data_IF_273583946465
#
_entry.id   IF_273583946465
#
_cell.length_a   1.000
_cell.length_b   1.000
_cell.length_c   1.000
_cell.angle_alpha   90.00
_cell.angle_beta   90.00
_cell.angle_gamma   90.00
#
_symmetry.space_group_name_H-M   'P 1'
#
loop_
_entity.id
_entity.type
_entity.pdbx_description
1 polymer ?
#
# COMPACT_ATOMS: atom_id res chain seq x y z
N UNK A 1 26.59 -11.33 25.85
CA UNK A 1 25.17 -11.68 25.30
C UNK A 1 25.15 -10.69 24.13
N UNK A 2 25.56 -10.87 22.74
CA UNK A 2 24.95 -9.92 21.82
C UNK A 2 23.69 -9.96 21.56
N UNK A 3 23.33 -8.63 21.46
CA UNK A 3 21.89 -7.94 20.59
C UNK A 3 21.62 -8.63 19.85
N UNK A 4 20.47 -8.97 19.66
CA UNK A 4 19.65 -10.25 18.22
C UNK A 4 19.24 -9.01 16.94
N UNK A 5 19.54 -7.95 17.51
CA UNK A 5 19.37 -6.68 15.88
C UNK A 5 20.11 -5.71 16.06
N UNK A 6 21.02 -5.18 14.82
CA UNK A 6 21.05 -5.99 13.35
C UNK A 6 21.46 -7.49 13.50
N UNK A 7 20.67 -8.01 12.40
CA UNK A 7 21.59 -9.61 12.15
C UNK A 7 22.83 -9.73 11.61
N UNK A 8 22.59 -8.72 10.85
CA UNK A 8 23.69 -8.39 9.30
C UNK A 8 24.51 -7.66 9.73
N UNK A 9 24.67 -6.89 11.00
CA UNK A 9 25.94 -6.05 11.17
C UNK A 9 25.90 -6.29 13.01
N UNK A 10 27.58 -7.46 13.23
CA UNK A 10 27.68 -7.37 14.10
C UNK A 10 28.41 -6.59 14.67
N UNK A 11 28.73 -5.66 14.62
CA UNK A 11 29.84 -4.40 14.96
C UNK A 11 28.56 -3.48 15.24
N UNK A 12 27.57 -3.69 14.72
CA UNK A 12 26.38 -2.43 15.40
C UNK A 12 25.62 -3.28 15.92
N UNK A 13 25.43 -4.41 16.09
CA UNK A 13 24.49 -5.46 17.27
C UNK A 13 25.23 -5.10 18.70
N UNK A 14 26.77 -5.05 18.70
CA UNK A 14 27.24 -4.73 19.90
C UNK A 14 27.76 -3.30 20.45
N UNK A 15 26.81 -2.67 19.85
CA UNK A 15 26.38 -0.67 20.23
C UNK A 15 25.39 -1.13 21.36
N UNK A 16 25.93 -0.31 22.44
CA UNK A 16 25.21 -0.61 23.74
C UNK A 16 24.48 0.31 24.02
N UNK A 17 24.48 1.28 22.82
CA UNK A 17 23.67 2.89 22.40
C UNK A 17 22.20 3.10 21.72
N UNK A 18 21.29 3.65 21.61
CA UNK A 18 20.36 4.13 20.78
C UNK A 18 20.58 3.88 19.33
N UNK A 19 21.89 4.37 18.96
CA UNK A 19 22.70 4.65 18.46
C UNK A 19 22.43 2.99 17.14
N UNK A 20 22.50 1.99 17.66
CA UNK A 20 22.05 1.00 17.48
C UNK A 20 20.93 0.78 16.28
N UNK A 21 19.79 1.40 17.01
CA UNK A 21 18.68 1.15 16.72
C UNK A 21 18.19 1.79 15.15
N UNK A 22 18.88 3.28 15.48
CA UNK A 22 18.83 4.02 14.27
C UNK A 22 19.34 3.50 12.96
N UNK A 23 20.70 3.56 13.17
CA UNK A 23 21.53 2.54 12.29
C UNK A 23 21.37 1.56 11.62
N UNK A 24 20.59 0.78 13.00
CA UNK A 24 20.31 -0.58 12.15
C UNK A 24 19.04 -0.37 10.96
N UNK A 25 18.09 0.45 11.23
CA UNK A 25 17.19 0.61 10.20
C UNK A 25 17.91 1.25 9.10
N UNK A 26 18.03 2.67 9.17
CA UNK A 26 19.12 3.15 7.88
C UNK A 26 20.03 2.05 6.96
N UNK A 27 20.90 1.53 7.85
CA UNK A 27 21.61 0.59 6.83
C UNK A 27 20.95 -1.02 6.46
N UNK A 28 19.78 -0.86 6.40
CA UNK A 28 18.58 -2.18 6.40
C UNK A 28 18.74 -2.48 5.29
N UNK A 29 18.83 -1.74 4.28
CA UNK A 29 18.66 -1.90 2.20
C UNK A 29 20.42 -1.61 2.04
N UNK A 30 21.52 -1.66 2.37
CA UNK A 30 22.27 -1.03 1.82
C UNK A 30 23.31 -2.73 2.18
N UNK A 31 22.51 -3.60 1.41
CA UNK A 31 23.12 -4.74 1.39
C UNK A 31 24.89 -5.12 1.27
N UNK A 32 25.10 -4.45 0.27
CA UNK A 32 26.90 -4.13 0.26
C UNK A 32 27.66 -4.22 1.81
N UNK A 33 26.96 -3.20 2.18
CA UNK A 33 27.82 -3.19 3.83
C UNK A 33 27.42 -4.37 5.03
N UNK A 34 26.40 -4.93 4.45
CA UNK A 34 26.09 -6.58 5.34
C UNK A 34 27.57 -7.14 5.55
N UNK A 35 27.44 -7.67 6.68
CA UNK A 35 28.66 -9.08 6.89
C UNK A 35 28.26 -10.08 6.49
N UNK A 36 29.44 -10.61 5.84
CA UNK A 36 29.67 -11.93 5.07
C UNK A 36 28.74 -11.83 3.61
N UNK A 37 28.49 -10.52 2.97
CA UNK A 37 28.26 -11.05 1.81
C UNK A 37 28.72 -11.14 0.46
N UNK A 38 28.36 -12.06 -0.08
CA UNK A 38 28.94 -12.26 -1.83
C UNK A 38 27.91 -11.44 -2.88
N UNK A 39 28.87 -11.27 -3.84
CA UNK A 39 27.91 -10.59 -4.54
C UNK A 39 26.81 -11.88 -5.29
N UNK A 40 26.57 -12.86 -5.39
CA UNK A 40 25.78 -13.68 -5.84
C UNK A 40 24.22 -13.33 -4.74
N UNK A 41 25.10 -13.53 -3.57
CA UNK A 41 23.63 -13.05 -2.29
C UNK A 41 23.47 -11.78 -2.62
N UNK A 42 24.29 -11.10 -3.10
CA UNK A 42 23.60 -9.35 -3.07
C UNK A 42 22.47 -9.33 -3.71
N UNK A 43 23.11 -10.01 -4.97
CA UNK A 43 22.14 -9.96 -6.47
C UNK A 43 20.27 -10.96 -6.20
N UNK A 44 20.44 -12.16 -5.68
CA UNK A 44 19.43 -12.42 -4.79
C UNK A 44 18.96 -11.67 -4.64
N UNK A 45 19.35 -11.31 -3.14
CA UNK A 45 18.58 -10.33 -2.22
C UNK A 45 17.77 -8.86 -3.16
N UNK A 46 18.59 -8.45 -4.33
CA UNK A 46 18.13 -7.28 -4.96
C UNK A 46 17.02 -8.04 -5.53
N UNK A 47 17.03 -8.91 -6.18
CA UNK A 47 15.80 -9.78 -7.07
C UNK A 47 14.89 -9.83 -6.10
N UNK A 48 14.73 -10.99 -5.12
CA UNK A 48 13.54 -11.07 -4.25
C UNK A 48 12.82 -10.10 -3.92
N UNK A 49 13.90 -8.76 -3.26
CA UNK A 49 13.10 -7.38 -2.52
C UNK A 49 12.45 -6.96 -4.32
N UNK A 50 12.96 -6.87 -5.47
CA UNK A 50 12.14 -6.38 -6.41
C UNK A 50 10.93 -7.29 -6.48
N UNK A 51 10.53 -8.32 -6.60
CA UNK A 51 9.31 -9.16 -6.04
C UNK A 51 8.74 -8.62 -4.86
N UNK A 52 9.10 -8.23 -4.01
CA UNK A 52 8.50 -8.16 -2.94
C UNK A 52 8.36 -6.53 -3.08
N UNK A 53 8.36 -5.66 -3.67
CA UNK A 53 8.42 -4.13 -4.28
C UNK A 53 7.00 -4.05 -4.79
N UNK A 54 7.14 -5.37 -6.18
CA UNK A 54 6.15 -5.60 -7.07
C UNK A 54 4.77 -5.50 -6.49
N UNK A 55 5.31 -6.59 -5.30
CA UNK A 55 3.75 -7.08 -4.69
C UNK A 55 3.29 -5.83 -3.71
N UNK A 56 4.00 -5.45 -3.11
CA UNK A 56 3.30 -3.86 -2.28
C UNK A 56 2.58 -3.19 -3.23
N UNK A 57 3.10 -2.98 -4.74
CA UNK A 57 2.42 -1.77 -5.34
C UNK A 57 1.34 -2.39 -6.23
N UNK A 58 1.08 -3.63 -6.37
CA UNK A 58 0.12 -4.74 -6.72
C UNK A 58 -1.09 -4.59 -5.39
N UNK A 59 -0.69 -4.70 -4.42
CA UNK A 59 -1.65 -4.79 -3.51
C UNK A 59 -1.84 -3.32 -2.99
N UNK A 60 -1.65 -2.58 -2.95
CA UNK A 60 -1.93 -0.86 -2.79
C UNK A 60 -3.01 -0.52 -3.97
N UNK A 61 -2.66 -0.97 -5.43
CA UNK A 61 -3.51 -0.85 -6.21
C UNK A 61 -4.66 -1.51 -5.82
N UNK A 62 -4.68 -3.27 -5.88
CA UNK A 62 -6.02 -3.75 -5.60
C UNK A 62 -6.82 -3.00 -4.35
N UNK A 63 -6.35 -2.62 -3.30
CA UNK A 63 -6.80 -1.96 -2.38
C UNK A 63 -7.24 -0.51 -2.38
N UNK A 64 -6.72 0.29 -3.82
CA UNK A 64 -7.78 1.31 -4.09
C UNK A 64 -8.83 0.92 -4.80
N UNK A 65 -8.65 -0.17 -5.72
CA UNK A 65 -9.61 -0.57 -6.58
C UNK A 65 -11.04 -0.91 -5.90
N UNK A 66 -11.03 -1.95 -4.35
CA UNK A 66 -11.33 -2.53 -3.52
C UNK A 66 -12.04 -1.41 -2.86
N UNK A 67 -11.59 -0.27 -2.36
CA UNK A 67 -12.49 0.87 -1.36
C UNK A 67 -13.12 1.75 -2.50
N UNK A 68 -12.74 1.67 -3.63
CA UNK A 68 -13.67 2.70 -5.26
C UNK A 68 -14.97 1.96 -5.45
N UNK A 69 -15.00 0.26 -5.03
CA UNK A 69 -16.26 -0.28 -5.87
C UNK A 69 -16.87 -0.68 -4.33
N UNK A 70 -16.47 -0.75 -3.58
CA UNK A 70 -17.53 -1.16 -2.32
C UNK A 70 -18.03 0.02 -1.57
N UNK A 71 -17.30 1.13 -1.45
CA UNK A 71 -17.90 2.31 -0.32
C UNK A 71 -17.87 3.96 -1.64
N UNK A 72 -16.82 3.73 -2.38
CA UNK A 72 -17.02 4.80 -3.79
C UNK A 72 -18.39 5.06 -4.05
N UNK A 73 -18.40 5.91 -5.23
CA UNK A 73 -19.74 6.19 -6.20
C UNK A 73 -18.81 6.52 -7.75
N UNK A 74 -18.23 5.07 -8.20
CA UNK A 74 -17.69 5.16 -9.41
C UNK A 74 -18.90 5.16 -10.39
N UNK A 75 -19.75 4.33 -10.38
CA UNK A 75 -20.69 4.58 -11.61
C UNK A 75 -21.34 5.23 -11.53
N UNK A 76 -22.22 6.24 -10.50
CA UNK A 76 -22.43 7.99 -10.64
C UNK A 76 -21.94 8.42 -11.27
N UNK A 77 -20.29 8.25 -10.65
CA UNK A 77 -19.72 9.41 -11.23
C UNK A 77 -18.65 9.21 -12.70
N UNK A 78 -18.85 7.96 -13.35
CA UNK A 78 -18.70 7.37 -14.81
C UNK A 78 -19.74 8.16 -15.36
N UNK A 79 -20.94 8.21 -15.27
CA UNK A 79 -22.39 8.67 -15.80
C UNK A 79 -21.82 10.37 -16.08
N UNK A 80 -21.89 11.43 -14.88
CA UNK A 80 -21.47 12.25 -14.88
C UNK A 80 -20.48 13.15 -13.93
N UNK A 81 -19.07 13.01 -14.31
CA UNK A 81 -17.90 12.51 -14.26
C UNK A 81 -17.28 14.69 -13.93
N UNK A 82 -18.17 15.83 -14.49
CA UNK A 82 -17.92 16.96 -14.65
C UNK A 82 -18.63 17.49 -13.12
N UNK A 83 -20.00 16.91 -12.60
CA UNK A 83 -20.37 17.37 -11.65
C UNK A 83 -20.52 16.29 -10.29
N UNK A 84 -20.33 15.25 -10.23
CA UNK A 84 -20.25 14.06 -9.80
C UNK A 84 -19.02 14.37 -9.22
N UNK A 85 -18.65 14.19 -8.26
CA UNK A 85 -17.00 14.37 -7.07
C UNK A 85 -17.15 12.88 -6.84
N UNK A 86 -16.30 12.48 -7.22
CA UNK A 86 -15.80 10.54 -6.98
C UNK A 86 -15.25 10.72 -5.24
N UNK A 87 -15.86 10.21 -4.89
CA UNK A 87 -15.39 8.89 -3.40
C UNK A 87 -14.40 8.03 -3.57
N UNK A 88 -13.88 8.24 -2.67
CA UNK A 88 -12.45 7.18 -2.58
C UNK A 88 -12.81 5.52 -1.74
N UNK A 89 -13.11 6.16 -0.66
CA UNK A 89 -13.39 5.65 1.17
C UNK A 89 -14.25 6.03 1.74
N UNK A 90 -15.19 5.39 2.95
CA UNK A 90 -15.54 5.72 3.77
C UNK A 90 -14.75 6.33 4.60
N UNK A 91 -14.92 7.29 5.76
CA UNK A 91 -14.27 7.29 6.79
C UNK A 91 -14.83 6.95 7.77
N UNK A 92 -13.87 6.49 8.97
CA UNK A 92 -14.43 5.62 9.96
C UNK A 92 -13.39 6.39 11.00
N UNK A 93 -13.88 7.94 12.15
CA UNK A 93 -13.32 8.20 13.11
C UNK A 93 -13.94 8.38 13.78
N UNK A 94 -13.76 7.47 15.48
CA UNK A 94 -14.38 7.55 16.64
C UNK A 94 -14.35 8.80 17.22
N UNK A 95 -13.57 9.41 17.26
CA UNK A 95 -13.08 10.77 17.01
C UNK A 95 -13.48 12.10 16.90
N UNK A 96 -14.29 11.93 15.55
CA UNK A 96 -14.96 12.87 14.70
C UNK A 96 -15.81 13.07 16.06
N UNK A 97 -16.40 14.38 16.15
CA UNK A 97 -17.84 14.88 16.71
C UNK A 97 -18.80 15.26 15.23
N UNK A 98 -20.11 16.08 15.78
CA UNK A 98 -20.87 15.70 15.12
C UNK A 98 -20.75 16.59 13.75
N UNK A 99 -19.89 18.12 14.12
CA UNK A 99 -19.48 19.27 12.78
C UNK A 99 -19.31 18.25 11.76
N UNK A 100 -17.90 17.66 12.28
CA UNK A 100 -16.80 17.04 11.71
C UNK A 100 -17.35 16.03 10.80
N UNK A 101 -18.19 14.65 11.61
CA UNK A 101 -19.40 13.59 10.61
C UNK A 101 -20.16 14.86 9.64
N UNK A 102 -21.09 15.56 9.65
CA UNK A 102 -21.57 16.35 8.45
C UNK A 102 -20.83 17.43 7.61
N UNK A 103 -19.85 17.88 8.25
CA UNK A 103 -18.79 18.00 7.20
C UNK A 103 -18.00 17.42 6.28
N UNK A 104 -18.15 16.19 6.72
CA UNK A 104 -17.36 14.80 5.54
C UNK A 104 -18.67 13.78 5.10
N UNK A 105 -19.46 14.72 5.55
CA UNK A 105 -21.12 13.69 4.65
C UNK A 105 -21.08 14.09 3.44
N UNK A 106 -20.14 14.02 2.55
CA UNK A 106 -20.47 15.09 0.98
C UNK A 106 -20.55 14.00 -0.24
N UNK A 107 -21.32 14.80 -1.60
CA UNK A 107 -21.51 13.66 -2.38
C UNK A 107 -22.72 12.87 -3.08
N UNK A 108 -23.26 13.27 -1.77
CA UNK A 108 -24.61 12.29 -1.81
C UNK A 108 -24.67 10.41 -0.60
N UNK A 109 -23.49 10.53 -0.11
CA UNK A 109 -22.61 9.65 0.77
C UNK A 109 -23.86 9.41 1.72
N UNK A 110 -24.29 8.41 2.44
CA UNK A 110 -25.00 8.43 3.80
C UNK A 110 -24.00 8.47 4.66
N UNK A 111 -22.81 8.70 5.20
CA UNK A 111 -21.99 9.10 5.72
C UNK A 111 -20.63 9.59 5.40
N UNK A 112 -19.54 9.95 6.60
CA UNK A 112 -18.24 10.75 6.00
C UNK A 112 -17.51 9.87 5.04
N UNK A 113 -17.37 10.63 4.51
CA UNK A 113 -16.42 10.02 2.84
C UNK A 113 -15.05 11.07 2.42
N UNK A 114 -13.99 10.14 1.98
CA UNK A 114 -13.05 11.10 1.39
C UNK A 114 -13.07 10.83 0.05
N UNK A 115 -12.52 12.64 -0.39
CA UNK A 115 -12.75 12.30 -2.35
C UNK A 115 -11.66 11.44 -2.31
N UNK A 116 -11.79 11.81 -4.25
CA UNK A 116 -10.20 11.20 -4.62
C UNK A 116 -10.02 11.54 -5.72
N UNK A 117 -9.23 12.51 -6.66
CA UNK A 117 -9.22 12.37 -7.67
C UNK A 117 -8.86 11.09 -8.90
N UNK A 118 -9.76 10.59 -9.80
CA UNK A 118 -9.51 9.55 -9.81
C UNK A 118 -9.20 9.23 -11.45
N UNK A 119 -7.82 9.06 -12.19
CA UNK A 119 -7.51 9.05 -13.19
C UNK A 119 -7.57 7.77 -13.77
N UNK A 120 -8.40 6.58 -13.62
CA UNK A 120 -9.10 6.03 -14.37
C UNK A 120 -10.11 5.61 -14.70
N UNK A 121 -10.17 6.24 -15.99
CA UNK A 121 -10.86 6.38 -17.19
C UNK A 121 -11.09 5.76 -18.70
N UNK A 122 -9.88 5.69 -18.95
CA UNK A 122 -9.22 5.39 -20.19
C UNK A 122 -9.70 3.91 -20.39
N UNK A 123 -9.77 3.12 -19.48
CA UNK A 123 -9.64 1.44 -19.56
C UNK A 123 -11.12 0.78 -20.25
N UNK A 124 -12.22 1.86 -20.10
CA UNK A 124 -13.70 1.32 -20.26
C UNK A 124 -14.52 0.62 -19.41
N UNK A 125 -14.10 1.04 -17.92
CA UNK A 125 -14.41 0.35 -16.83
C UNK A 125 -16.01 0.99 -16.24
N UNK A 126 -17.05 0.63 -16.37
CA UNK A 126 -18.37 1.40 -16.55
C UNK A 126 -18.80 0.73 -15.11
N UNK A 127 -18.37 0.05 -13.93
CA UNK A 127 -19.27 -0.78 -13.37
C UNK A 127 -18.14 -1.10 -11.88
N UNK A 128 -18.81 -1.31 -10.82
CA UNK A 128 -18.11 -1.21 -9.79
C UNK A 128 -17.90 -2.58 -9.22
N UNK A 129 -18.51 -3.84 -10.43
CA UNK A 129 -18.39 -5.06 -10.20
C UNK A 129 -17.22 -5.47 -10.89
N UNK A 130 -16.79 -5.06 -11.95
CA UNK A 130 -15.69 -5.17 -12.99
C UNK A 130 -14.29 -4.81 -12.22
N UNK A 131 -14.23 -3.42 -11.25
CA UNK A 131 -13.51 -3.39 -10.20
C UNK A 131 -13.33 -4.36 -9.58
N UNK A 132 -14.34 -4.91 -8.96
CA UNK A 132 -14.17 -5.63 -7.86
C UNK A 132 -13.60 -6.94 -8.43
N UNK A 133 -13.55 -7.65 -9.68
CA UNK A 133 -13.16 -8.71 -10.70
C UNK A 133 -11.73 -8.69 -10.86
N UNK A 134 -11.29 -7.52 -10.96
CA UNK A 134 -10.32 -6.96 -11.11
C UNK A 134 -9.43 -7.18 -9.59
N UNK A 135 -9.69 -6.78 -8.89
CA UNK A 135 -9.58 -6.64 -7.59
C UNK A 135 -9.20 -8.07 -6.79
N UNK A 136 -10.32 -9.00 -7.56
CA UNK A 136 -10.03 -10.78 -7.01
C UNK A 136 -8.80 -11.41 -7.58
N UNK A 137 -8.53 -10.78 -8.71
CA UNK A 137 -7.82 -11.50 -9.87
C UNK A 137 -5.95 -11.03 -9.59
N UNK A 138 -6.21 -10.03 -9.66
CA UNK A 138 -4.76 -9.02 -8.94
C UNK A 138 -3.94 -9.82 -7.68
N UNK A 139 -4.71 -10.20 -6.93
CA UNK A 139 -3.72 -10.75 -5.54
C UNK A 139 -3.46 -12.62 -6.35
N UNK A 140 -3.82 -13.04 -7.14
CA UNK A 140 -3.53 -14.03 -7.47
C UNK A 140 -1.70 -13.76 -7.93
N UNK A 141 -1.82 -12.44 -9.17
CA UNK A 141 -0.59 -12.19 -9.33
C UNK A 141 0.67 -11.51 -7.99
N UNK A 142 -0.07 -11.05 -7.24
CA UNK A 142 0.86 -10.60 -5.96
C UNK A 142 1.32 -12.30 -5.33
N UNK A 143 0.19 -13.21 -5.14
CA UNK A 143 0.84 -14.28 -4.55
C UNK A 143 1.95 -15.20 -5.44
N UNK A 144 1.96 -14.93 -6.68
CA UNK A 144 2.66 -15.68 -7.41
C UNK A 144 3.98 -15.18 -7.74
N UNK A 145 4.58 -13.61 -7.38
CA UNK A 145 5.06 -13.09 -7.21
C UNK A 145 5.77 -12.81 -5.76
N UNK A 146 5.38 -13.50 -4.96
CA UNK A 146 5.72 -13.36 -3.63
C UNK A 146 6.27 -15.42 -3.21
N UNK A 147 5.91 -16.42 -3.84
CA UNK A 147 5.94 -17.89 -3.62
C UNK A 147 6.85 -18.08 -5.32
N UNK A 148 7.19 -17.02 -5.89
CA UNK A 148 8.58 -17.37 -6.90
C UNK A 148 9.30 -16.43 -6.83
N UNK A 149 10.43 -15.94 -5.83
CA UNK A 149 11.23 -15.35 -5.86
C UNK A 149 12.52 -15.75 -6.80
#
# INVERSE_FOLDING_TARGET
MALRFPRFSQGLAQDPTTRRIWFGIATAHDFESHDDITEERLYQNIFASHFGQLAIIFLWTSGNLFHVAWQGNFEAWVQDPLHVRPIAHAIWDPHFGQPAVEAFTRGGAPGPVKSLTLVFISGGIQSGYVLIKIFILEPFFYYFFLLYP
#
